data_IF_949145799456
#
_entry.id   IF_949145799456
#
_cell.length_a   1.000
_cell.length_b   1.000
_cell.length_c   1.000
_cell.angle_alpha   90.00
_cell.angle_beta   90.00
_cell.angle_gamma   90.00
#
_symmetry.space_group_name_H-M   'P 1'
#
loop_
_entity.id
_entity.type
_entity.pdbx_description
1 polymer ?
#
# COMPACT_ATOMS: atom_id res chain seq x y z
N UNK A 1 -14.90 14.17 -6.63
CA UNK A 1 -13.89 12.73 -6.69
C UNK A 1 -13.57 12.91 -4.99
N UNK A 2 -13.56 11.98 -4.99
CA UNK A 2 -12.61 12.30 -3.02
C UNK A 2 -11.44 11.39 -2.97
N UNK A 3 -10.68 11.44 -2.48
CA UNK A 3 -9.59 10.51 -2.17
C UNK A 3 -9.83 9.37 -1.09
N UNK A 4 -9.35 8.21 -1.02
CA UNK A 4 -9.53 7.03 0.26
C UNK A 4 -8.55 7.80 1.10
N UNK A 5 -9.04 7.83 2.63
CA UNK A 5 -8.04 8.22 3.44
C UNK A 5 -7.63 6.77 3.88
N UNK A 6 -6.56 7.29 4.72
CA UNK A 6 -5.99 6.30 5.93
C UNK A 6 -6.94 5.13 7.00
N UNK A 7 -7.84 6.66 7.18
CA UNK A 7 -8.83 5.75 8.16
C UNK A 7 -9.96 4.67 7.49
N UNK A 8 -10.10 5.31 6.34
CA UNK A 8 -10.92 4.29 5.22
C UNK A 8 -10.36 2.68 5.14
N UNK A 9 -8.99 2.86 4.59
CA UNK A 9 -7.85 1.64 4.72
C UNK A 9 -7.79 1.29 6.35
N UNK A 10 -7.41 1.30 7.31
CA UNK A 10 -7.91 0.39 8.37
C UNK A 10 -9.21 0.19 8.80
N UNK A 11 -10.22 1.00 8.81
CA UNK A 11 -11.48 0.43 8.23
C UNK A 11 -11.55 -1.11 7.52
N UNK A 12 -11.14 -0.90 6.78
CA UNK A 12 -11.24 -1.93 5.59
C UNK A 12 -10.66 -2.95 6.12
N UNK A 13 -9.45 -2.95 6.19
CA UNK A 13 -8.43 -4.16 6.96
C UNK A 13 -9.15 -4.75 8.23
N UNK A 14 -9.93 -3.71 9.34
CA UNK A 14 -9.96 -4.63 10.72
C UNK A 14 -11.37 -5.54 10.09
N UNK A 15 -12.26 -4.75 9.22
CA UNK A 15 -13.63 -5.32 8.37
C UNK A 15 -13.27 -6.68 8.05
N UNK A 16 -12.07 -7.10 7.15
CA UNK A 16 -11.63 -8.00 6.74
C UNK A 16 -10.80 -8.92 7.48
N UNK A 17 -10.38 -8.36 8.69
CA UNK A 17 -9.83 -9.35 10.13
C UNK A 17 -8.01 -9.41 9.73
N UNK A 18 -7.82 -8.47 9.00
CA UNK A 18 -6.92 -8.79 8.41
C UNK A 18 -5.36 -7.82 9.06
N UNK A 19 -4.53 -8.19 9.76
CA UNK A 19 -3.53 -7.54 10.92
C UNK A 19 -2.82 -6.85 10.29
N UNK A 20 -2.25 -5.45 10.45
CA UNK A 20 -1.15 -4.84 9.77
C UNK A 20 -0.08 -4.48 10.69
N UNK A 21 0.74 -3.27 10.86
CA UNK A 21 1.21 -2.83 11.76
C UNK A 21 1.01 -0.84 10.97
N UNK A 22 0.88 -0.21 12.36
CA UNK A 22 -0.09 1.39 12.18
C UNK A 22 1.68 1.90 11.81
N UNK A 23 2.43 1.53 12.21
CA UNK A 23 3.61 2.69 11.60
C UNK A 23 4.04 2.52 9.94
N UNK A 24 3.98 3.55 9.51
CA UNK A 24 4.20 3.78 7.80
C UNK A 24 5.68 3.73 7.86
N UNK A 25 6.32 2.98 6.96
CA UNK A 25 7.79 3.46 6.38
C UNK A 25 8.09 3.72 5.46
N UNK A 26 8.86 4.99 5.22
CA UNK A 26 9.27 5.51 3.72
C UNK A 26 10.46 4.51 2.92
N UNK A 27 10.01 4.21 1.87
CA UNK A 27 10.75 3.31 1.11
C UNK A 27 10.74 4.04 -0.56
N UNK A 28 11.97 3.07 -0.72
CA UNK A 28 12.50 3.95 -2.36
C UNK A 28 12.72 2.93 -3.24
N UNK A 29 12.51 1.98 -3.21
CA UNK A 29 12.95 0.69 -3.88
C UNK A 29 12.27 -0.14 -3.63
N UNK A 30 11.49 -1.20 -4.67
CA UNK A 30 11.45 -2.13 -4.18
C UNK A 30 11.36 -3.32 -3.26
N UNK A 31 12.59 -3.40 -3.61
CA UNK A 31 13.56 -4.39 -2.76
C UNK A 31 13.78 -4.40 -1.39
N UNK A 32 13.28 -3.04 -1.05
CA UNK A 32 13.14 -2.83 0.52
C UNK A 32 11.70 -3.39 1.18
N UNK A 33 10.51 -3.95 0.21
CA UNK A 33 9.37 -4.16 0.86
C UNK A 33 9.25 -5.10 1.26
N UNK A 34 8.45 -5.50 2.61
CA UNK A 34 8.14 -7.18 2.93
C UNK A 34 7.31 -7.78 1.83
N UNK A 35 7.06 -8.91 2.51
CA UNK A 35 6.24 -9.63 1.24
C UNK A 35 4.82 -9.73 0.90
N UNK A 36 4.61 -8.70 1.71
CA UNK A 36 2.76 -8.30 1.35
C UNK A 36 2.54 -6.94 2.14
N UNK A 37 2.04 -5.79 1.46
CA UNK A 37 2.15 -4.50 2.59
C UNK A 37 1.13 -3.72 1.69
N UNK A 38 0.56 -2.75 2.07
CA UNK A 38 -0.18 -1.49 1.71
C UNK A 38 0.60 -0.73 1.25
N UNK A 39 0.45 0.34 0.19
CA UNK A 39 1.33 1.59 -0.21
C UNK A 39 0.82 2.97 0.12
N UNK A 40 1.18 3.54 0.39
CA UNK A 40 0.99 5.31 0.13
C UNK A 40 1.43 6.09 -0.56
N UNK A 41 1.13 6.64 -1.46
CA UNK A 41 1.73 6.67 -2.53
C UNK A 41 1.21 8.85 -2.60
N UNK A 42 2.51 9.64 -2.69
CA UNK A 42 2.00 10.71 -3.25
C UNK A 42 2.72 11.20 -4.45
N UNK A 43 1.41 11.48 -5.13
CA UNK A 43 1.18 11.92 -6.31
C UNK A 43 1.44 13.38 -6.43
N UNK A 44 1.22 13.85 -7.83
CA UNK A 44 0.97 15.30 -7.90
C UNK A 44 -0.22 15.96 -7.26
N UNK A 45 -1.41 15.26 -7.90
CA UNK A 45 -2.76 16.03 -7.25
C UNK A 45 -2.99 15.01 -5.70
N UNK A 46 -2.61 14.26 -5.58
CA UNK A 46 -3.47 13.33 -4.21
C UNK A 46 -2.81 12.34 -3.85
N UNK A 47 -3.09 11.90 -2.29
CA UNK A 47 -2.56 10.84 -1.86
C UNK A 47 -3.01 9.58 -2.36
N UNK A 48 -2.55 8.40 -2.91
CA UNK A 48 -3.07 7.09 -3.77
C UNK A 48 -2.17 5.86 -2.75
N UNK A 49 -2.82 4.64 -2.82
CA UNK A 49 -2.71 3.74 -2.77
C UNK A 49 -2.99 2.10 -2.91
N UNK A 50 -1.95 1.82 -2.77
CA UNK A 50 -2.14 0.30 -3.89
C UNK A 50 -1.47 -1.11 -2.97
N UNK A 51 -1.88 -1.98 -3.22
CA UNK A 51 -0.88 -3.30 -2.60
C UNK A 51 0.12 -3.86 -3.19
N UNK A 52 0.76 -4.35 -2.18
CA UNK A 52 1.52 -4.92 -2.95
C UNK A 52 2.38 -6.38 -1.87
N UNK A 53 2.19 -7.26 -3.38
CA UNK A 53 2.21 -8.75 -3.21
C UNK A 53 2.88 -9.70 -3.59
N UNK A 54 3.96 -10.13 -3.26
CA UNK A 54 4.64 -11.06 -3.59
C UNK A 54 5.48 -10.31 -5.18
N UNK A 55 5.88 -9.42 -5.17
CA UNK A 55 6.47 -9.28 -6.00
C UNK A 55 5.58 -8.51 -7.40
N UNK A 56 4.65 -7.82 -6.70
CA UNK A 56 3.61 -7.31 -8.03
C UNK A 56 2.90 -6.42 -7.00
N UNK A 57 2.46 -5.16 -7.77
CA UNK A 57 1.21 -3.97 -7.33
C UNK A 57 0.53 -3.86 -8.11
N UNK A 58 -0.34 -4.05 -7.13
CA UNK A 58 -2.39 -4.44 -7.43
C UNK A 58 -2.23 -3.23 -7.41
N UNK A 59 -2.71 -2.20 -8.37
CA UNK A 59 -3.06 -0.42 -8.18
C UNK A 59 -4.65 -0.63 -8.71
N UNK A 60 -5.15 0.18 -7.94
CA UNK A 60 -6.80 0.33 -8.38
C UNK A 60 -7.12 0.79 -9.65
N UNK A 61 -5.81 2.17 -10.32
CA UNK A 61 -6.08 2.81 -11.28
C UNK A 61 -5.11 2.47 -12.19
N UNK A 62 -4.09 1.34 -12.00
CA UNK A 62 -3.81 0.74 -12.89
C UNK A 62 -3.70 -0.55 -13.27
N UNK A 63 -3.81 -1.21 -12.54
CA UNK A 63 -4.10 -2.43 -12.54
C UNK A 63 -2.80 -3.53 -12.11
N UNK A 64 -2.06 -4.45 -12.28
CA UNK A 64 -0.87 -5.32 -12.19
C UNK A 64 0.19 -4.42 -12.56
N UNK A 65 0.77 -4.26 -11.80
CA UNK A 65 2.19 -3.64 -11.61
C UNK A 65 3.09 -4.61 -11.78
N UNK A 66 4.78 -4.36 -11.90
CA UNK A 66 6.08 -5.01 -11.69
C UNK A 66 6.71 -3.66 -11.06
N UNK A 67 6.19 -2.79 -10.87
CA UNK A 67 7.14 -1.80 -10.48
C UNK A 67 6.52 -0.57 -9.68
N UNK A 68 6.72 0.05 -8.42
CA UNK A 68 5.81 1.34 -8.23
C UNK A 68 4.97 2.13 -9.31
N UNK A 69 4.04 2.44 -9.16
CA UNK A 69 3.37 3.88 -9.80
C UNK A 69 4.32 5.12 -9.59
N UNK A 70 4.32 6.19 -10.35
CA UNK A 70 5.09 6.91 -10.19
C UNK A 70 4.80 7.88 -9.22
N UNK A 71 5.26 8.22 -8.27
CA UNK A 71 4.60 9.13 -6.93
C UNK A 71 6.27 9.66 -6.62
N UNK A 72 6.24 11.20 -5.35
CA UNK A 72 6.90 11.76 -5.15
C UNK A 72 7.43 11.02 -3.89
N UNK A 73 6.66 10.45 -3.11
CA UNK A 73 7.09 9.75 -1.62
C UNK A 73 6.47 9.01 -1.43
N UNK A 74 6.92 7.42 -1.27
CA UNK A 74 6.20 6.20 -0.92
C UNK A 74 6.81 5.78 0.53
N UNK A 75 5.26 5.25 1.06
CA UNK A 75 5.51 4.60 2.16
C UNK A 75 4.41 3.31 2.55
N UNK A 76 4.90 2.86 3.43
CA UNK A 76 4.22 1.23 3.31
C UNK A 76 3.66 0.52 4.58
N UNK A 77 3.11 -0.17 5.22
CA UNK A 77 2.00 -0.89 5.98
C UNK A 77 2.62 -1.76 5.69
N UNK A 78 3.40 -2.49 6.94
CA UNK A 78 3.03 -4.20 6.82
C UNK A 78 2.15 -4.63 6.79
N UNK A 79 1.84 -5.88 6.68
CA UNK A 79 0.79 -6.76 6.44
C UNK A 79 1.08 -8.04 7.68
N UNK A 80 0.20 -8.28 8.57
CA UNK A 80 1.49 -9.54 9.07
C UNK A 80 0.37 -10.88 8.58
N UNK A 81 1.05 -11.35 8.23
CA UNK A 81 0.50 -12.85 6.95
C UNK A 81 0.43 -14.28 7.65
N UNK A 82 0.56 -14.34 9.12
CA UNK A 82 0.65 -15.25 9.64
C UNK A 82 -0.85 -16.19 9.31
N UNK A 83 -1.76 -15.95 8.54
CA UNK A 83 -2.55 -16.65 8.06
C UNK A 83 -2.82 -17.12 6.71
N UNK A 84 -2.23 -16.24 6.14
CA UNK A 84 -2.18 -16.65 4.53
C UNK A 84 -1.40 -17.35 3.94
#
# INVERSE_FOLDING_TARGET
ERETDLNMMYRALDTLGIRYEKNRVPVSRREDLPEICFLSLETPRCWHWSLYFKGKFFDPEHGVLDDFPEAKRKYYWKIISDDI
#
